data_IF_293807225970
#
_entry.id   IF_293807225970
#
_cell.length_a   1.000
_cell.length_b   1.000
_cell.length_c   1.000
_cell.angle_alpha   90.00
_cell.angle_beta   90.00
_cell.angle_gamma   90.00
#
_symmetry.space_group_name_H-M   'P 1'
#
loop_
_entity.id
_entity.type
_entity.pdbx_description
1 polymer ?
#
# COMPACT_ATOMS: atom_id res chain seq x y z
N UNK A 1 11.04 17.60 -0.75
CA UNK A 1 10.89 16.37 0.14
C UNK A 1 11.21 15.48 -0.92
N UNK A 2 11.77 14.36 -0.60
CA UNK A 2 11.91 13.11 -1.33
C UNK A 2 10.74 12.17 -1.08
N UNK A 3 9.70 11.90 -1.67
CA UNK A 3 8.85 10.96 -1.33
C UNK A 3 9.42 9.37 -0.69
N UNK A 4 9.09 8.33 -0.19
CA UNK A 4 9.11 7.62 0.90
C UNK A 4 9.98 6.39 -0.30
N UNK A 5 9.22 6.38 -1.15
CA UNK A 5 9.73 5.48 -2.66
C UNK A 5 11.06 5.53 -2.78
N UNK A 6 11.57 6.95 -3.26
CA UNK A 6 12.85 6.90 -3.37
C UNK A 6 14.08 7.04 -2.77
N UNK A 7 13.18 7.15 -0.92
CA UNK A 7 14.51 6.92 -0.05
C UNK A 7 14.83 5.65 0.67
N UNK A 8 13.43 4.87 0.33
CA UNK A 8 13.35 2.89 0.39
C UNK A 8 13.78 2.44 -1.16
N UNK A 9 14.06 2.77 -1.49
CA UNK A 9 14.87 2.28 -3.20
C UNK A 9 13.59 1.21 -3.54
N UNK A 10 12.09 1.42 -2.94
CA UNK A 10 10.97 0.64 -3.23
C UNK A 10 10.11 1.45 -4.13
N UNK A 11 9.62 0.65 -4.94
CA UNK A 11 7.93 1.14 -6.11
C UNK A 11 7.34 1.78 -5.17
N UNK A 12 6.17 2.88 -5.97
CA UNK A 12 5.21 3.35 -5.39
C UNK A 12 4.06 2.44 -4.43
N UNK A 13 3.49 1.16 -5.37
CA UNK A 13 2.96 -0.25 -5.12
C UNK A 13 4.05 -0.77 -3.31
N UNK A 14 4.51 -0.90 -3.47
CA UNK A 14 5.43 -1.37 -2.60
C UNK A 14 5.08 -0.24 -0.86
N UNK A 15 5.02 0.58 -1.30
CA UNK A 15 4.82 1.75 -0.22
C UNK A 15 3.80 1.58 0.35
N UNK A 16 2.65 1.49 -0.69
CA UNK A 16 0.89 1.65 -0.24
C UNK A 16 1.06 0.25 0.52
N UNK A 17 1.07 -1.10 0.10
CA UNK A 17 1.26 -1.99 0.25
C UNK A 17 1.60 -2.22 1.77
N UNK A 18 2.92 -1.70 1.94
CA UNK A 18 3.45 -1.95 3.06
C UNK A 18 2.77 -0.87 4.58
N UNK A 19 2.31 0.50 4.06
CA UNK A 19 1.85 1.37 4.60
C UNK A 19 0.63 0.43 5.05
N UNK A 20 -1.19 -0.19 4.40
CA UNK A 20 -1.63 -1.14 4.50
C UNK A 20 -1.30 -1.70 5.45
N UNK A 21 -0.45 -2.67 5.63
CA UNK A 21 -0.40 -3.40 6.59
C UNK A 21 0.66 -3.38 7.87
N UNK A 22 1.02 -2.24 7.77
CA UNK A 22 1.22 -0.98 8.79
C UNK A 22 0.27 -0.77 9.64
N UNK A 23 -0.73 -0.44 9.01
CA UNK A 23 -1.90 0.19 9.47
C UNK A 23 -3.16 -1.57 10.05
N UNK A 24 -2.53 -2.38 10.28
CA UNK A 24 -3.15 -3.63 10.92
C UNK A 24 -4.07 -4.59 9.57
N UNK A 25 -4.24 -3.61 8.23
CA UNK A 25 -4.95 -3.82 7.12
C UNK A 25 -4.17 -5.54 6.41
N UNK A 26 -5.30 -6.22 6.38
CA UNK A 26 -4.67 -7.73 5.75
C UNK A 26 -4.76 -6.69 4.12
N UNK A 27 -3.79 -6.23 3.73
CA UNK A 27 -3.47 -6.07 1.78
C UNK A 27 -3.41 -7.34 1.61
N UNK A 28 -4.69 -7.73 0.70
CA UNK A 28 -4.51 -9.03 -0.36
C UNK A 28 -4.36 -8.47 -1.68
N UNK A 29 -2.83 -8.30 -2.75
CA UNK A 29 -2.96 -8.11 -3.73
C UNK A 29 -3.35 -8.99 -4.77
N UNK A 30 -4.49 -8.61 -5.50
CA UNK A 30 -4.89 -9.92 -6.71
C UNK A 30 -3.46 -9.67 -7.98
N UNK A 31 -2.95 -10.58 -8.35
CA UNK A 31 -1.99 -10.61 -9.19
C UNK A 31 -1.52 -12.24 -9.54
N UNK A 32 -1.93 -11.71 -11.07
CA UNK A 32 -1.61 -13.46 -11.54
C UNK A 32 0.08 -13.28 -12.55
N UNK A 33 0.11 -12.55 -12.06
CA UNK A 33 2.24 -12.56 -12.66
C UNK A 33 3.04 -12.85 -11.59
N UNK A 34 3.89 -13.95 -11.75
CA UNK A 34 4.52 -14.66 -10.87
C UNK A 34 5.85 -13.53 -10.06
N UNK A 35 6.04 -12.43 -11.03
CA UNK A 35 7.45 -11.59 -10.70
C UNK A 35 6.61 -10.30 -9.84
N UNK A 36 5.13 -9.90 -10.17
CA UNK A 36 4.27 -9.28 -9.07
C UNK A 36 4.73 -9.70 -7.70
N UNK A 37 4.20 -11.47 -7.62
CA UNK A 37 3.39 -11.91 -6.35
C UNK A 37 4.69 -11.55 -5.91
N UNK A 38 5.97 -11.75 -6.09
CA UNK A 38 7.71 -11.85 -5.54
C UNK A 38 7.40 -10.54 -4.98
N UNK A 39 7.50 -9.22 -5.53
CA UNK A 39 7.67 -7.45 -5.41
C UNK A 39 6.75 -7.65 -4.18
N UNK A 40 5.04 -7.93 -4.03
CA UNK A 40 4.65 -8.12 -3.68
C UNK A 40 4.70 -8.68 -2.35
N UNK A 41 5.34 -9.28 -1.66
CA UNK A 41 5.88 -10.54 -1.08
C UNK A 41 7.10 -9.79 -0.31
N UNK A 42 7.82 -9.14 -0.92
CA UNK A 42 8.76 -8.63 -0.49
C UNK A 42 8.53 -7.07 0.23
N UNK A 43 7.04 -6.58 0.79
CA UNK A 43 7.17 -5.76 1.45
C UNK A 43 7.11 -5.94 2.67
N UNK A 44 7.50 -6.92 3.69
CA UNK A 44 7.73 -7.30 4.62
C UNK A 44 9.14 -7.34 4.99
N UNK A 45 10.12 -6.98 3.37
CA UNK A 45 11.85 -6.63 3.97
C UNK A 45 11.85 -5.51 4.71
N UNK A 46 10.90 -4.28 4.71
CA UNK A 46 11.23 -2.69 5.30
C UNK A 46 10.34 -2.43 5.93
N UNK A 47 10.32 -1.50 6.94
CA UNK A 47 9.34 -0.87 7.45
C UNK A 47 9.29 1.14 6.85
N UNK A 48 7.96 1.46 6.75
CA UNK A 48 7.91 2.93 7.27
C UNK A 48 8.06 3.45 8.39
N UNK A 49 9.04 4.64 8.22
CA UNK A 49 8.94 5.20 9.30
C UNK A 49 7.87 6.07 9.89
N UNK A 50 7.80 6.49 11.37
CA UNK A 50 6.52 7.24 11.47
C UNK A 50 5.83 8.52 10.70
N UNK A 51 7.45 9.01 10.31
CA UNK A 51 7.31 10.69 9.72
C UNK A 51 6.77 10.16 8.00
N UNK A 52 6.82 9.02 7.18
CA UNK A 52 6.74 7.97 6.52
C UNK A 52 4.88 8.02 6.53
N UNK A 53 4.46 7.50 7.53
CA UNK A 53 3.34 7.15 7.74
C UNK A 53 2.29 8.17 7.67
N UNK A 54 2.76 9.40 8.44
CA UNK A 54 2.26 10.40 8.86
C UNK A 54 2.00 11.45 7.36
N UNK A 55 2.80 11.20 6.74
CA UNK A 55 3.01 11.82 5.06
C UNK A 55 1.65 11.28 4.06
N UNK A 56 1.62 9.50 4.11
CA UNK A 56 1.38 9.06 3.04
C UNK A 56 -0.49 8.92 3.87
N UNK A 57 -0.43 9.55 5.25
CA UNK A 57 -2.13 9.62 6.00
C UNK A 57 -2.31 11.08 5.35
N UNK A 58 -1.92 11.88 5.53
CA UNK A 58 -1.54 12.88 4.99
C UNK A 58 -2.27 13.20 3.13
N UNK A 59 -2.09 12.27 2.31
CA UNK A 59 -2.29 11.89 1.20
C UNK A 59 -3.55 11.26 0.66
N UNK A 60 -4.17 10.60 1.76
CA UNK A 60 -5.21 9.70 2.04
C UNK A 60 -6.68 10.47 1.57
N UNK A 61 -6.15 11.22 0.01
CA UNK A 61 -7.38 11.83 0.36
C UNK A 61 -9.03 11.52 -0.20
N UNK A 62 -9.51 10.53 1.22
CA UNK A 62 -11.06 10.29 0.72
C UNK A 62 -11.23 9.55 -0.97
N UNK A 63 -10.09 8.92 -1.22
CA UNK A 63 -11.03 8.26 -2.08
C UNK A 63 -11.93 7.77 -2.44
N UNK A 64 -13.44 7.55 -3.05
CA UNK A 64 -14.23 6.59 -2.78
C UNK A 64 -13.94 5.36 -3.02
N UNK A 65 -14.62 4.33 -1.83
CA UNK A 65 -14.39 3.04 -1.71
C UNK A 65 -14.32 2.39 -3.12
N UNK A 66 -13.27 2.27 -3.98
CA UNK A 66 -14.13 1.78 -5.26
C UNK A 66 -14.72 0.43 -5.47
N UNK A 67 -14.77 -0.27 -4.19
CA UNK A 67 -16.13 -1.77 -3.91
C UNK A 67 -17.07 -1.14 -2.73
N UNK A 68 -17.86 -0.09 -2.83
CA UNK A 68 -18.99 -0.61 -2.15
C UNK A 68 -19.90 -1.66 -2.15
N UNK A 69 -19.09 -2.75 -0.93
CA UNK A 69 -19.86 -4.06 -1.23
C UNK A 69 -21.49 -3.74 -0.77
N UNK A 70 -21.95 -2.41 -0.90
CA UNK A 70 -23.42 -2.48 -0.58
C UNK A 70 -24.73 -2.53 -1.69
N UNK A 71 -23.52 -2.26 -3.43
CA UNK A 71 -24.22 -1.88 -4.37
C UNK A 71 -24.36 -3.29 -5.70
N UNK A 72 -23.63 -4.36 -4.90
CA UNK A 72 -23.55 -6.03 -5.27
C UNK A 72 -24.28 -6.94 -4.44
N UNK A 73 -25.65 -7.13 -4.50
CA UNK A 73 -26.34 -7.80 -4.08
C UNK A 73 -28.21 -7.45 -3.52
N UNK A 74 -28.41 -6.52 -3.81
CA UNK A 74 -29.86 -6.53 -3.34
C UNK A 74 -30.47 -6.55 -5.35
#
# INVERSE_FOLDING_TARGET
MRGPARELGKTPAQIVLRWHVQHGRVAVPKSADNQRQRENLDVFSFALTRQHMAAIDALETGAPPRLDSDTYFH
#
